data_IF_594888010195
#
_entry.id   IF_594888010195
#
_cell.length_a   1.000
_cell.length_b   1.000
_cell.length_c   1.000
_cell.angle_alpha   90.00
_cell.angle_beta   90.00
_cell.angle_gamma   90.00
#
_symmetry.space_group_name_H-M   'P 1'
#
loop_
_entity.id
_entity.type
_entity.pdbx_description
1 polymer ?
#
# COMPACT_ATOMS: atom_id res chain seq x y z
N UNK A 1 37.95 11.34 -13.33
CA UNK A 1 36.86 10.88 -13.03
C UNK A 1 36.33 10.20 -11.69
N UNK A 2 35.66 10.93 -10.94
CA UNK A 2 35.50 10.44 -9.82
C UNK A 2 35.06 8.75 -9.44
N UNK A 3 35.66 8.07 -8.66
CA UNK A 3 35.33 6.56 -8.15
C UNK A 3 34.36 7.16 -7.21
N UNK A 4 32.91 6.48 -7.50
CA UNK A 4 32.35 6.49 -6.21
C UNK A 4 32.23 5.28 -5.55
N UNK A 5 33.24 5.72 -4.04
CA UNK A 5 33.12 5.00 -3.28
C UNK A 5 31.60 4.40 -2.66
N UNK A 6 31.30 2.95 -2.79
CA UNK A 6 30.35 2.18 -2.22
C UNK A 6 30.94 2.25 -0.93
N UNK A 7 30.28 3.13 -0.16
CA UNK A 7 30.36 2.84 1.63
C UNK A 7 29.36 1.50 1.54
N UNK A 8 30.03 0.47 1.87
CA UNK A 8 29.72 -0.75 2.68
C UNK A 8 28.44 -1.28 3.27
N UNK A 9 27.77 -2.43 3.21
CA UNK A 9 26.38 -3.52 3.81
C UNK A 9 25.79 -2.74 2.86
N UNK A 10 25.14 -3.79 2.00
CA UNK A 10 24.17 -4.27 1.16
C UNK A 10 24.86 -5.83 0.91
N UNK A 11 24.63 -6.42 1.95
CA UNK A 11 24.40 -8.39 1.89
C UNK A 11 25.24 -8.85 0.44
N UNK A 12 26.13 -9.35 1.16
CA UNK A 12 27.04 -10.11 -0.24
C UNK A 12 26.27 -11.44 -0.77
N UNK A 13 25.25 -12.04 0.14
CA UNK A 13 24.02 -13.05 0.12
C UNK A 13 23.59 -12.52 -1.57
N UNK A 14 22.70 -10.94 -1.41
CA UNK A 14 22.04 -10.05 -2.40
C UNK A 14 23.01 -10.07 -3.84
N UNK A 15 24.24 -9.95 -3.81
CA UNK A 15 24.72 -10.21 -5.02
C UNK A 15 25.47 -11.84 -5.50
N UNK A 16 25.72 -12.45 -4.76
CA UNK A 16 25.74 -13.45 -4.90
C UNK A 16 24.49 -14.11 -5.63
N UNK A 17 23.09 -14.19 -5.09
CA UNK A 17 21.96 -14.68 -4.93
C UNK A 17 21.85 -14.14 -6.65
N UNK A 18 21.85 -12.96 -6.77
CA UNK A 18 21.42 -12.31 -8.27
C UNK A 18 22.86 -12.77 -9.54
N UNK A 19 23.90 -13.27 -9.19
CA UNK A 19 24.30 -13.72 -10.11
C UNK A 19 24.12 -15.43 -10.15
N UNK A 20 23.84 -16.04 -9.40
CA UNK A 20 23.89 -17.81 -9.38
C UNK A 20 22.09 -17.78 -10.37
N UNK A 21 21.21 -16.55 -10.35
CA UNK A 21 19.61 -16.95 -11.41
C UNK A 21 18.93 -17.22 -10.12
N UNK A 22 19.09 -17.62 -9.49
CA UNK A 22 18.05 -18.06 -7.94
C UNK A 22 16.91 -16.99 -7.44
N UNK A 23 16.14 -16.62 -8.21
CA UNK A 23 14.64 -16.00 -7.81
C UNK A 23 13.94 -16.30 -7.14
N UNK A 24 14.06 -17.54 -6.15
CA UNK A 24 13.42 -18.36 -5.88
C UNK A 24 12.88 -18.12 -4.12
N UNK A 25 12.88 -17.01 -3.72
CA UNK A 25 12.78 -16.76 -2.58
C UNK A 25 11.52 -15.17 -2.46
N UNK A 26 10.33 -15.46 -2.47
CA UNK A 26 9.22 -15.40 -1.96
C UNK A 26 9.22 -14.31 -1.17
N UNK A 27 9.79 -12.82 -1.57
CA UNK A 27 9.02 -11.72 -0.78
C UNK A 27 7.83 -11.98 -1.65
N UNK A 28 6.63 -11.62 -0.76
CA UNK A 28 5.61 -11.47 -0.80
C UNK A 28 5.81 -10.05 -0.17
N UNK A 29 6.41 -9.00 -0.73
CA UNK A 29 5.94 -7.55 -1.39
C UNK A 29 4.66 -7.92 -1.58
N UNK A 30 3.99 -7.67 -0.68
CA UNK A 30 2.83 -6.71 -1.35
C UNK A 30 2.99 -5.87 -1.92
N UNK A 31 2.95 -5.96 -3.29
CA UNK A 31 3.31 -4.51 -4.19
C UNK A 31 2.76 -3.75 -3.98
N UNK A 32 2.64 -2.35 -3.16
CA UNK A 32 1.61 -1.92 -2.70
C UNK A 32 0.62 -1.53 -4.06
N UNK A 33 -0.27 -3.25 -4.30
CA UNK A 33 -0.73 -2.64 -5.40
C UNK A 33 -1.69 -1.48 -5.52
N UNK A 34 -1.19 -0.74 -6.55
CA UNK A 34 -2.18 0.46 -6.54
C UNK A 34 -3.49 0.17 -6.96
N UNK A 35 -4.02 0.76 -6.43
CA UNK A 35 -5.90 0.55 -6.71
C UNK A 35 -6.27 1.07 -7.76
N UNK A 36 -6.55 0.19 -8.56
CA UNK A 36 -6.72 0.50 -10.04
C UNK A 36 -8.25 0.24 -10.51
N UNK A 37 -9.03 -0.42 -9.23
CA UNK A 37 -10.57 -0.45 -10.03
C UNK A 37 -11.22 1.03 -9.27
N UNK A 38 -11.99 1.64 -10.10
CA UNK A 38 -13.62 2.50 -9.63
C UNK A 38 -14.80 1.64 -8.87
N UNK A 39 -14.83 2.31 -8.02
CA UNK A 39 -17.00 2.06 -7.78
C UNK A 39 -17.37 3.32 -7.87
N UNK A 40 -18.57 3.42 -8.08
CA UNK A 40 -19.76 3.81 -7.78
C UNK A 40 -20.38 3.85 -6.71
N UNK A 41 -20.84 4.87 -5.93
CA UNK A 41 -22.06 4.86 -4.34
C UNK A 41 -22.52 6.16 -5.05
N UNK A 42 -23.82 5.72 -4.80
CA UNK A 42 -24.85 7.17 -4.49
C UNK A 42 -25.39 7.07 -2.97
N UNK A 43 -25.07 8.10 -2.48
CA UNK A 43 -25.16 8.85 -0.89
C UNK A 43 -26.51 9.41 -1.23
N UNK A 44 -27.58 9.49 -0.41
CA UNK A 44 -28.48 10.80 0.16
C UNK A 44 -27.57 11.91 1.10
N UNK A 45 -28.31 12.93 1.51
CA UNK A 45 -27.53 14.03 1.83
C UNK A 45 -27.10 13.55 3.50
N UNK A 46 -28.21 13.01 3.82
CA UNK A 46 -27.68 12.67 4.87
C UNK A 46 -27.08 11.46 5.53
N UNK A 47 -26.93 11.03 4.58
CA UNK A 47 -26.00 9.69 4.51
C UNK A 47 -24.48 9.99 4.60
N UNK A 48 -24.45 10.98 3.60
CA UNK A 48 -23.18 11.34 3.10
C UNK A 48 -22.88 12.15 4.31
N UNK A 49 -23.77 12.74 5.10
CA UNK A 49 -23.12 13.80 6.32
C UNK A 49 -22.78 13.17 7.46
N UNK A 50 -23.64 11.70 7.97
CA UNK A 50 -22.87 10.62 8.49
C UNK A 50 -21.78 10.40 8.53
N UNK A 51 -21.37 10.10 7.03
CA UNK A 51 -20.34 9.42 6.49
C UNK A 51 -18.67 10.41 6.76
N UNK A 52 -19.32 11.78 6.50
CA UNK A 52 -18.28 13.09 6.87
C UNK A 52 -17.89 12.88 8.06
N UNK A 53 -18.75 13.01 9.44
CA UNK A 53 -18.58 13.14 10.24
C UNK A 53 -18.22 11.98 11.08
N UNK A 54 -18.05 10.56 10.94
CA UNK A 54 -17.92 9.75 11.13
C UNK A 54 -16.23 9.45 10.54
N UNK A 55 -15.86 9.48 9.48
CA UNK A 55 -14.74 10.19 9.20
C UNK A 55 -13.93 11.09 9.73
N UNK A 56 -14.55 12.23 9.84
CA UNK A 56 -13.90 13.44 10.92
C UNK A 56 -13.48 13.00 12.37
N UNK A 57 -14.29 12.28 12.74
CA UNK A 57 -13.62 12.09 14.33
C UNK A 57 -12.92 10.80 14.21
N UNK A 58 -12.09 10.11 13.31
CA UNK A 58 -11.28 9.18 13.12
C UNK A 58 -9.67 9.91 12.44
N UNK A 59 -10.40 10.59 12.09
CA UNK A 59 -8.99 11.51 11.06
C UNK A 59 -8.67 10.85 9.94
N UNK A 60 -9.65 10.71 9.23
CA UNK A 60 -9.50 9.90 7.84
C UNK A 60 -10.26 10.18 6.48
N UNK A 61 -9.76 10.63 5.47
CA UNK A 61 -10.47 11.17 4.39
C UNK A 61 -11.51 10.45 4.00
N UNK A 62 -12.53 10.74 3.34
CA UNK A 62 -14.08 10.20 3.68
C UNK A 62 -13.90 8.83 2.64
N UNK A 63 -13.18 9.18 1.13
CA UNK A 63 -12.62 7.99 0.43
C UNK A 63 -11.84 6.92 1.00
N UNK A 64 -11.36 7.51 1.96
CA UNK A 64 -10.12 6.35 2.47
C UNK A 64 -11.50 5.49 3.88
N UNK A 65 -12.53 6.19 4.47
CA UNK A 65 -12.96 6.16 5.77
C UNK A 65 -14.19 4.84 4.95
N UNK A 66 -14.58 5.03 3.76
CA UNK A 66 -15.63 4.03 2.87
C UNK A 66 -15.16 3.13 2.68
N UNK A 67 -13.70 3.28 1.81
CA UNK A 67 -13.13 2.00 2.17
C UNK A 67 -12.23 1.12 3.35
N UNK A 68 -12.29 1.97 4.22
CA UNK A 68 -12.20 1.02 5.63
C UNK A 68 -13.77 0.34 5.81
N UNK A 69 -14.12 1.08 6.14
CA UNK A 69 -15.74 0.63 6.67
C UNK A 69 -15.98 -1.02 5.84
N UNK A 70 -16.11 -0.33 4.01
CA UNK A 70 -16.39 -1.80 3.43
C UNK A 70 -15.25 -2.91 3.85
N UNK A 71 -13.83 -3.11 3.95
CA UNK A 71 -13.13 -4.09 3.85
C UNK A 71 -12.26 -4.22 5.55
N UNK A 72 -12.72 -3.74 6.55
CA UNK A 72 -12.63 -4.26 7.59
C UNK A 72 -12.96 -5.30 8.27
N UNK A 73 -14.29 -5.81 7.59
CA UNK A 73 -15.31 -6.68 8.40
C UNK A 73 -14.80 -7.88 7.52
N UNK A 74 -13.83 -7.96 6.21
CA UNK A 74 -13.83 -9.33 5.01
C UNK A 74 -12.45 -9.35 5.39
N UNK A 75 -11.59 -9.51 6.46
CA UNK A 75 -10.38 -10.09 7.18
C UNK A 75 -10.36 -10.32 8.29
#
# INVERSE_FOLDING_TARGET
MGFKKISSQKNEEDFLNSARGETSETKIVNKKTKRNKSFLLYFTEDELEKVRNEAARIGMGINQYIRFKVFNNIV
#
